data_IF_290473678950
#
_entry.id   IF_290473678950
#
_cell.length_a   1.000
_cell.length_b   1.000
_cell.length_c   1.000
_cell.angle_alpha   90.00
_cell.angle_beta   90.00
_cell.angle_gamma   90.00
#
_symmetry.space_group_name_H-M   'P 1'
#
loop_
_entity.id
_entity.type
_entity.pdbx_description
1 polymer ?
#
# COMPACT_ATOMS: atom_id res chain seq x y z
N UNK A 1 -49.65 34.45 51.30
CA UNK A 1 -50.11 35.44 51.19
C UNK A 1 -49.56 35.34 49.52
N UNK A 2 -50.65 35.79 48.55
CA UNK A 2 -50.02 36.18 47.10
C UNK A 2 -48.98 37.13 47.09
N UNK A 3 -48.25 37.02 46.04
CA UNK A 3 -48.80 38.03 44.55
C UNK A 3 -47.35 37.67 43.36
N UNK A 4 -48.46 37.65 42.39
CA UNK A 4 -47.65 37.88 41.00
C UNK A 4 -47.03 38.85 40.28
N UNK A 5 -46.49 38.28 39.58
CA UNK A 5 -45.80 39.64 38.45
C UNK A 5 -44.63 39.51 37.54
N UNK A 6 -44.00 39.99 36.60
CA UNK A 6 -44.42 39.60 34.94
C UNK A 6 -43.55 40.13 34.38
N UNK A 7 -42.50 39.09 32.92
CA UNK A 7 -42.41 40.16 32.02
C UNK A 7 -40.68 40.28 31.68
N UNK A 8 -40.20 39.73 31.57
CA UNK A 8 -38.78 40.07 30.25
C UNK A 8 -38.34 39.28 29.34
N UNK A 9 -38.51 39.20 28.04
CA UNK A 9 -38.28 38.28 26.64
C UNK A 9 -36.72 38.70 26.22
N UNK A 10 -35.80 37.69 26.68
CA UNK A 10 -34.74 37.48 25.07
C UNK A 10 -34.06 36.40 25.31
N UNK A 11 -34.59 35.38 24.01
CA UNK A 11 -33.48 34.40 23.87
C UNK A 11 -31.68 34.24 23.86
N UNK A 12 -31.02 32.81 23.69
CA UNK A 12 -29.85 33.19 24.26
C UNK A 12 -28.72 33.06 22.99
N UNK A 13 -27.67 33.37 23.78
CA UNK A 13 -26.26 32.91 22.83
C UNK A 13 -25.58 32.17 23.21
N UNK A 14 -25.18 31.18 22.89
CA UNK A 14 -24.41 30.11 22.84
C UNK A 14 -22.65 30.20 22.34
N UNK A 15 -21.83 29.97 23.23
CA UNK A 15 -20.56 30.15 22.77
C UNK A 15 -19.32 28.30 22.69
N UNK A 16 -19.89 28.07 21.79
CA UNK A 16 -19.46 27.31 21.07
C UNK A 16 -17.69 27.45 20.86
N UNK A 17 -16.52 27.16 21.88
CA UNK A 17 -15.69 26.48 21.76
C UNK A 17 -14.74 25.55 20.68
N UNK A 18 -15.01 25.91 19.23
CA UNK A 18 -14.44 25.11 18.37
C UNK A 18 -13.04 25.14 18.69
N UNK A 19 -12.54 23.53 18.97
CA UNK A 19 -11.18 23.17 18.72
C UNK A 19 -10.86 23.00 17.32
N UNK A 20 -9.56 23.92 16.93
CA UNK A 20 -9.22 23.61 15.94
C UNK A 20 -8.49 22.25 15.56
N UNK A 21 -8.49 21.45 14.92
CA UNK A 21 -7.91 19.92 14.44
C UNK A 21 -6.91 20.48 13.86
N UNK A 22 -5.32 19.61 14.19
CA UNK A 22 -4.22 19.77 13.72
C UNK A 22 -4.25 19.29 12.36
N UNK A 23 -5.33 18.50 11.87
CA UNK A 23 -5.34 19.11 10.58
C UNK A 23 -5.55 19.91 9.40
N UNK A 24 -5.92 21.16 10.00
CA UNK A 24 -5.59 22.40 9.66
C UNK A 24 -5.05 22.87 9.49
N UNK A 25 -3.80 23.20 10.43
CA UNK A 25 -2.43 23.81 10.01
C UNK A 25 -1.69 23.37 8.96
N UNK A 26 -1.77 21.83 8.76
CA UNK A 26 -1.24 20.89 7.75
C UNK A 26 -1.08 21.66 6.44
N UNK A 27 -2.32 21.85 6.21
CA UNK A 27 -3.25 22.64 4.24
C UNK A 27 -2.47 23.88 4.13
N UNK A 28 -1.73 24.60 4.78
CA UNK A 28 -1.44 25.99 4.75
C UNK A 28 -0.15 26.86 4.00
N UNK A 29 0.39 24.82 3.40
CA UNK A 29 1.65 25.66 2.86
C UNK A 29 1.72 24.84 1.96
N UNK A 30 1.52 25.49 0.79
CA UNK A 30 1.86 25.46 -0.72
C UNK A 30 1.96 26.91 -1.20
N UNK A 31 3.12 27.54 -2.17
CA UNK A 31 3.49 28.75 -2.25
C UNK A 31 2.50 29.47 -3.41
N UNK A 32 2.37 30.68 -3.35
CA UNK A 32 1.84 31.52 -4.09
C UNK A 32 2.00 31.60 -5.40
N UNK A 33 1.16 31.05 -6.31
CA UNK A 33 1.64 31.72 -7.94
C UNK A 33 0.19 32.32 -8.10
N UNK A 34 0.39 33.72 -8.42
CA UNK A 34 -0.04 34.50 -8.93
C UNK A 34 -1.41 35.08 -8.86
N UNK A 35 -1.77 36.00 -8.28
CA UNK A 35 -2.80 37.15 -8.57
C UNK A 35 -3.75 37.02 -9.79
N UNK A 36 -5.05 35.98 -10.16
CA UNK A 36 -5.59 36.34 -11.55
C UNK A 36 -7.31 36.83 -10.91
N UNK A 37 -7.80 37.37 -11.72
CA UNK A 37 -9.08 38.02 -11.26
C UNK A 37 -10.40 37.97 -11.06
N UNK A 38 -10.83 38.43 -10.18
CA UNK A 38 -12.32 37.84 -9.09
C UNK A 38 -13.30 37.54 -10.06
N UNK A 39 -13.30 36.89 -11.33
CA UNK A 39 -14.52 37.09 -12.06
C UNK A 39 -14.64 34.81 -12.37
N UNK A 40 -13.56 34.25 -11.90
CA UNK A 40 -13.95 33.17 -12.29
C UNK A 40 -14.17 31.84 -10.92
N UNK A 41 -13.99 32.71 -9.36
CA UNK A 41 -14.08 31.84 -8.29
C UNK A 41 -15.82 31.52 -7.92
N UNK A 42 -16.59 32.38 -8.72
CA UNK A 42 -17.65 32.37 -8.30
C UNK A 42 -18.42 31.19 -9.44
N UNK A 43 -17.83 30.39 -10.62
CA UNK A 43 -18.36 29.36 -11.15
C UNK A 43 -17.61 28.19 -10.66
N UNK A 44 -16.85 27.79 -9.81
CA UNK A 44 -16.05 27.10 -9.21
C UNK A 44 -16.80 26.36 -8.27
N UNK A 45 -17.55 27.52 -7.49
CA UNK A 45 -18.42 27.13 -6.22
C UNK A 45 -20.03 26.58 -6.69
N UNK A 46 -20.32 27.09 -7.43
CA UNK A 46 -21.88 27.04 -8.05
C UNK A 46 -21.43 25.58 -9.06
N UNK A 47 -20.39 24.68 -9.31
CA UNK A 47 -20.14 23.42 -10.52
C UNK A 47 -20.09 22.29 -8.97
N UNK A 48 -19.60 22.36 -7.64
CA UNK A 48 -19.33 21.83 -6.90
C UNK A 48 -20.35 21.62 -5.77
N UNK A 49 -21.22 22.83 -5.80
CA UNK A 49 -22.63 22.49 -5.53
C UNK A 49 -23.66 21.78 -6.07
N UNK A 50 -23.35 22.06 -7.53
CA UNK A 50 -25.02 21.16 -8.48
C UNK A 50 -24.32 19.69 -8.55
N UNK A 51 -22.70 19.24 -8.61
CA UNK A 51 -22.21 18.41 -8.38
C UNK A 51 -22.60 17.79 -7.18
N UNK A 52 -22.89 17.97 -6.03
CA UNK A 52 -23.52 17.26 -5.01
C UNK A 52 -24.71 16.90 -5.07
N UNK A 53 -25.14 17.47 -5.75
CA UNK A 53 -26.65 17.38 -5.36
C UNK A 53 -27.08 16.53 -6.59
N UNK A 54 -26.38 15.82 -7.33
CA UNK A 54 -26.13 15.08 -8.20
C UNK A 54 -26.04 12.97 -7.84
N UNK A 55 -26.91 12.33 -7.59
CA UNK A 55 -26.96 10.89 -7.28
C UNK A 55 -25.71 10.26 -7.37
N UNK A 56 -24.84 9.59 -6.57
CA UNK A 56 -23.86 8.88 -6.73
C UNK A 56 -23.51 8.00 -8.19
N UNK A 57 -24.48 7.44 -8.75
CA UNK A 57 -24.49 6.69 -9.88
C UNK A 57 -24.14 7.74 -10.96
N UNK A 58 -24.97 9.10 -10.94
CA UNK A 58 -24.27 9.98 -12.26
C UNK A 58 -23.27 10.71 -12.00
N UNK A 59 -22.45 10.39 -10.98
CA UNK A 59 -21.24 11.39 -11.00
C UNK A 59 -20.31 10.06 -11.06
N UNK A 60 -20.54 9.40 -10.49
CA UNK A 60 -19.72 7.79 -10.98
C UNK A 60 -19.83 7.58 -12.85
N UNK A 61 -20.76 7.68 -13.52
CA UNK A 61 -20.92 7.39 -14.75
C UNK A 61 -20.54 9.16 -16.14
N UNK A 62 -20.61 9.82 -15.14
CA UNK A 62 -19.61 11.26 -15.61
C UNK A 62 -17.82 10.84 -15.61
N UNK A 63 -17.31 10.28 -14.51
CA UNK A 63 -16.37 9.85 -14.47
C UNK A 63 -15.61 8.96 -15.33
N UNK A 64 -16.35 7.76 -15.24
CA UNK A 64 -16.27 7.02 -16.87
C UNK A 64 -15.52 7.66 -18.50
N UNK A 65 -16.46 8.46 -18.15
CA UNK A 65 -16.00 9.67 -19.58
C UNK A 65 -14.45 10.69 -19.32
N UNK A 66 -14.49 10.86 -18.27
CA UNK A 66 -13.10 10.64 -18.05
C UNK A 66 -11.86 10.50 -19.06
N UNK A 67 -10.83 11.49 -19.18
CA UNK A 67 -9.88 10.76 -19.83
C UNK A 67 -8.75 10.13 -19.38
N UNK A 68 -8.96 8.82 -19.84
CA UNK A 68 -7.42 7.70 -19.47
C UNK A 68 -8.73 6.24 -18.52
N UNK A 69 -9.83 6.93 -18.69
CA UNK A 69 -10.80 5.94 -17.65
C UNK A 69 -11.42 5.04 -18.81
N UNK A 70 -11.73 5.52 -19.88
CA UNK A 70 -12.41 4.55 -20.95
C UNK A 70 -11.16 3.25 -21.39
N UNK A 71 -10.08 3.03 -20.36
CA UNK A 71 -9.37 1.57 -20.92
C UNK A 71 -8.57 1.59 -19.81
N UNK A 72 -8.32 0.18 -19.47
CA UNK A 72 -7.68 -0.50 -18.16
C UNK A 72 -6.71 0.05 -17.75
N UNK A 73 -6.26 0.53 -15.69
CA UNK A 73 -5.35 1.36 -16.10
C UNK A 73 -4.17 0.12 -15.62
N UNK A 74 -4.21 -0.98 -16.14
CA UNK A 74 -3.33 -2.09 -15.70
C UNK A 74 -2.90 -2.91 -17.39
N UNK A 75 -3.26 -2.95 -17.95
CA UNK A 75 -3.46 -3.22 -18.99
C UNK A 75 -4.02 -3.11 -20.39
N UNK A 76 -4.66 -1.84 -20.00
CA UNK A 76 -5.10 -0.87 -21.70
C UNK A 76 -6.69 -1.99 -22.11
N UNK A 77 -7.48 -2.95 -21.31
CA UNK A 77 -8.07 -3.58 -21.98
C UNK A 77 -9.52 -2.07 -22.32
N UNK A 78 -10.30 -2.10 -23.01
CA UNK A 78 -11.12 -1.35 -23.59
C UNK A 78 -12.16 -1.52 -22.59
N UNK A 79 -13.10 -0.32 -22.28
CA UNK A 79 -14.54 -0.58 -21.00
C UNK A 79 -14.26 -0.73 -19.64
N UNK A 80 -13.74 -0.67 -19.23
CA UNK A 80 -13.39 -1.04 -17.46
C UNK A 80 -14.61 -1.13 -16.99
N UNK A 81 -14.97 -2.46 -16.15
CA UNK A 81 -16.30 -2.28 -15.32
C UNK A 81 -16.11 -2.34 -13.96
N UNK A 82 -14.38 -2.46 -13.74
CA UNK A 82 -14.71 -2.24 -12.56
C UNK A 82 -13.47 -0.91 -11.68
N UNK A 83 -13.93 -0.88 -10.46
CA UNK A 83 -12.59 0.27 -9.98
C UNK A 83 -12.40 -0.56 -8.95
N UNK A 84 -10.95 -0.06 -8.41
CA UNK A 84 -10.09 0.14 -7.01
C UNK A 84 -10.68 1.19 -6.58
N UNK A 85 -11.41 1.49 -5.81
CA UNK A 85 -11.70 2.76 -4.92
C UNK A 85 -10.92 3.59 -4.24
N UNK A 86 -9.77 2.50 -3.65
CA UNK A 86 -8.40 3.23 -2.69
C UNK A 86 -7.48 3.47 -3.41
N UNK A 87 -7.01 2.59 -4.99
CA UNK A 87 -5.62 3.41 -5.93
C UNK A 87 -7.26 4.60 -6.72
N UNK A 88 -8.14 4.57 -7.29
CA UNK A 88 -8.79 5.43 -7.92
C UNK A 88 -8.63 5.11 -9.44
N UNK A 89 -8.24 3.72 -9.27
CA UNK A 89 -8.27 3.34 -10.92
C UNK A 89 -9.67 2.48 -11.28
N UNK A 90 -9.81 2.72 -12.53
CA UNK A 90 -10.94 1.87 -13.67
C UNK A 90 -10.07 0.52 -14.11
N UNK A 91 -10.13 -0.65 -13.94
CA UNK A 91 -9.99 -1.82 -14.53
C UNK A 91 -10.89 -2.63 -15.02
N UNK A 92 -10.29 -3.78 -15.42
CA UNK A 92 -11.09 -4.50 -16.29
C UNK A 92 -11.23 -6.03 -15.43
N UNK A 93 -11.79 -6.91 -15.78
CA UNK A 93 -12.89 -8.01 -14.76
C UNK A 93 -11.43 -8.68 -14.13
N UNK A 94 -10.52 -8.97 -15.56
CA UNK A 94 -9.32 -9.57 -15.27
C UNK A 94 -8.54 -9.39 -14.45
N UNK A 95 -8.30 -8.04 -14.72
CA UNK A 95 -7.30 -7.18 -13.42
C UNK A 95 -8.05 -7.00 -12.06
N UNK A 96 -9.28 -7.40 -12.04
CA UNK A 96 -10.05 -6.92 -10.59
C UNK A 96 -9.98 -8.26 -9.94
N UNK A 97 -10.01 -9.36 -10.65
CA UNK A 97 -9.60 -10.38 -10.23
C UNK A 97 -8.15 -10.31 -9.21
N UNK A 98 -6.98 -9.67 -9.79
CA UNK A 98 -5.57 -9.96 -9.61
C UNK A 98 -5.52 -8.61 -8.41
N UNK A 99 -6.25 -7.58 -8.34
CA UNK A 99 -6.41 -6.52 -7.57
C UNK A 99 -7.03 -7.43 -5.72
N UNK A 100 -8.27 -8.18 -6.13
CA UNK A 100 -8.50 -8.56 -4.69
C UNK A 100 -7.68 -9.69 -4.03
N UNK A 101 -7.00 -10.24 -5.16
CA UNK A 101 -5.39 -10.70 -4.54
C UNK A 101 -4.78 -10.12 -4.05
N UNK A 102 -3.82 -8.53 -3.93
CA UNK A 102 -3.48 -7.92 -3.60
C UNK A 102 -3.62 -7.95 -1.92
N UNK A 103 -5.69 -8.18 -1.67
CA UNK A 103 -5.95 -7.50 -0.46
C UNK A 103 -6.74 -6.29 0.22
N UNK A 104 -7.67 -6.02 0.73
CA UNK A 104 -8.00 -4.88 1.21
C UNK A 104 -7.35 -3.69 1.49
N UNK A 105 -6.17 -3.88 1.99
CA UNK A 105 -5.16 -2.97 2.66
C UNK A 105 -4.54 -2.59 1.22
N UNK A 106 -4.19 -2.78 0.38
CA UNK A 106 -3.82 -2.22 -0.95
C UNK A 106 -4.80 -1.75 -2.24
N UNK A 107 -5.86 -2.69 -2.25
CA UNK A 107 -6.63 -2.36 -2.95
C UNK A 107 -8.15 -2.90 -2.63
N UNK A 108 -9.15 -1.99 -3.15
CA UNK A 108 -11.02 -2.08 -2.38
C UNK A 108 -11.27 -1.93 -3.76
N UNK A 109 -11.85 -3.11 -4.48
CA UNK A 109 -12.65 -3.28 -5.69
C UNK A 109 -14.12 -3.65 -5.60
N UNK A 110 -14.67 -2.55 -6.79
CA UNK A 110 -16.49 -2.37 -6.27
C UNK A 110 -16.62 -2.67 -7.86
N UNK A 111 -17.90 -2.90 -8.43
CA UNK A 111 -18.23 -3.22 -9.79
C UNK A 111 -19.11 -1.82 -9.74
N UNK A 112 -18.80 -1.25 -11.24
CA UNK A 112 -19.26 0.31 -11.43
C UNK A 112 -21.05 -0.19 -12.03
N UNK A 113 -21.21 -0.92 -12.19
CA UNK A 113 -23.03 -1.74 -12.03
C UNK A 113 -23.35 -2.16 -10.90
N UNK A 114 -22.71 -3.73 -10.83
CA UNK A 114 -23.02 -4.82 -9.68
C UNK A 114 -22.92 -4.55 -8.10
N UNK A 115 -22.73 -3.03 -7.50
CA UNK A 115 -22.21 -2.50 -6.70
C UNK A 115 -23.23 -1.30 -6.28
N UNK A 116 -23.60 -1.15 -5.38
CA UNK A 116 -23.94 0.03 -4.37
C UNK A 116 -22.87 0.56 -4.27
N UNK A 117 -23.10 2.57 -4.44
CA UNK A 117 -22.25 3.50 -4.28
C UNK A 117 -22.59 4.58 -3.49
N UNK A 118 -21.82 4.80 -2.71
CA UNK A 118 -22.03 5.63 -1.58
C UNK A 118 -21.69 6.74 -2.27
N UNK A 119 -21.89 8.22 -1.55
CA UNK A 119 -21.41 9.21 -1.81
C UNK A 119 -20.22 9.45 -1.83
N UNK A 120 -19.80 8.99 -0.58
CA UNK A 120 -18.15 9.55 -0.21
C UNK A 120 -16.86 8.61 -0.50
N UNK A 121 -17.86 7.56 -1.14
CA UNK A 121 -16.49 6.69 -2.40
C UNK A 121 -16.88 7.29 -3.62
N UNK A 122 -17.27 7.75 -4.40
CA UNK A 122 -17.76 8.52 -5.31
C UNK A 122 -17.06 9.59 -5.31
N UNK A 123 -16.94 10.62 -4.06
CA UNK A 123 -16.19 11.60 -3.85
C UNK A 123 -14.66 11.22 -3.69
N UNK A 124 -14.63 10.04 -3.04
CA UNK A 124 -12.95 9.64 -3.14
C UNK A 124 -12.17 9.33 -4.31
N UNK A 125 -13.18 8.70 -5.23
CA UNK A 125 -12.96 8.53 -6.50
C UNK A 125 -12.30 9.54 -7.42
N UNK A 126 -13.16 10.88 -7.24
CA UNK A 126 -13.17 12.45 -7.58
C UNK A 126 -11.85 12.83 -7.09
N UNK A 127 -11.08 12.78 -5.93
CA UNK A 127 -10.34 13.10 -5.42
C UNK A 127 -9.05 12.46 -5.92
N UNK A 128 -8.82 10.90 -5.69
CA UNK A 128 -7.81 10.55 -6.71
C UNK A 128 -7.79 10.52 -7.91
N UNK A 129 -8.42 10.93 -9.04
CA UNK A 129 -8.27 11.53 -10.10
C UNK A 129 -8.12 10.93 -11.11
N UNK A 130 -8.60 9.80 -10.95
CA UNK A 130 -8.80 8.03 -11.83
C UNK A 130 -7.61 7.85 -12.58
N UNK A 131 -7.76 7.19 -13.58
CA UNK A 131 -6.15 6.71 -14.13
C UNK A 131 -5.06 7.34 -14.83
N UNK A 132 -5.51 8.68 -15.39
CA UNK A 132 -4.68 9.43 -15.97
C UNK A 132 -3.89 10.15 -14.67
N UNK A 133 -4.33 10.05 -13.30
CA UNK A 133 -3.33 10.75 -12.42
C UNK A 133 -2.72 9.55 -11.96
N UNK A 134 -3.01 8.27 -11.52
CA UNK A 134 -2.71 7.34 -11.03
C UNK A 134 -1.57 6.86 -11.98
N UNK A 135 -1.72 6.45 -13.13
CA UNK A 135 -0.94 6.24 -13.69
C UNK A 135 0.35 6.85 -13.61
N UNK A 136 0.20 8.50 -13.80
CA UNK A 136 1.37 9.46 -13.78
C UNK A 136 1.94 8.92 -12.57
N UNK A 137 1.10 8.46 -11.36
CA UNK A 137 1.92 8.33 -10.33
C UNK A 137 2.80 6.56 -10.01
N UNK A 138 1.83 5.76 -10.33
CA UNK A 138 2.00 4.42 -10.05
C UNK A 138 3.29 3.69 -11.07
N UNK A 139 3.76 4.46 -12.51
CA UNK A 139 3.97 4.34 -13.42
C UNK A 139 5.32 5.56 -14.30
N UNK A 140 5.43 6.51 -13.03
CA UNK A 140 5.93 7.68 -13.20
C UNK A 140 7.30 7.49 -13.90
N UNK A 141 7.87 6.40 -13.36
CA UNK A 141 9.46 5.75 -13.57
C UNK A 141 9.38 4.18 -14.01
N UNK A 142 8.33 4.13 -14.94
CA UNK A 142 8.35 2.57 -15.50
C UNK A 142 9.85 2.59 -16.53
N UNK A 143 10.24 1.56 -16.22
CA UNK A 143 11.75 1.29 -16.85
C UNK A 143 11.36 1.05 -18.79
N UNK A 144 11.76 1.05 -19.27
CA UNK A 144 12.08 0.62 -20.73
C UNK A 144 11.69 -0.47 -21.30
N UNK A 145 12.46 -1.33 -20.66
CA UNK A 145 12.39 -3.08 -20.54
C UNK A 145 11.00 -3.53 -20.06
N UNK A 146 10.65 -2.66 -19.28
CA UNK A 146 9.16 -3.54 -19.20
C UNK A 146 7.97 -2.68 -19.43
N UNK A 147 7.42 -3.56 -20.02
CA UNK A 147 6.59 -2.88 -20.67
C UNK A 147 4.74 -3.42 -19.61
N UNK A 148 3.78 -2.51 -19.89
CA UNK A 148 2.48 -2.92 -19.46
C UNK A 148 2.00 -4.15 -20.00
N UNK A 149 1.10 -4.96 -19.24
CA UNK A 149 0.56 -6.41 -19.52
C UNK A 149 0.00 -5.72 -21.03
N UNK A 150 -0.60 -7.13 -22.09
CA UNK A 150 -1.52 -6.08 -22.88
C UNK A 150 -3.09 -6.63 -22.75
N UNK A 151 -4.30 -6.67 -23.23
CA UNK A 151 -5.33 -7.47 -23.17
C UNK A 151 -5.85 -8.27 -23.11
N UNK A 152 -4.65 -9.57 -23.81
CA UNK A 152 -4.48 -11.15 -23.85
C UNK A 152 -3.79 -11.56 -23.27
N UNK A 153 -2.78 -10.73 -22.34
CA UNK A 153 -1.60 -11.27 -21.88
C UNK A 153 -2.16 -12.52 -20.77
N UNK A 154 -1.13 -12.92 -20.12
CA UNK A 154 -1.56 -14.41 -19.22
C UNK A 154 -2.23 -13.81 -17.63
N UNK A 155 -2.72 -14.54 -16.59
CA UNK A 155 -2.88 -14.00 -15.32
C UNK A 155 -2.01 -13.73 -14.48
N UNK A 156 -0.47 -14.81 -14.49
CA UNK A 156 0.84 -14.45 -14.26
C UNK A 156 1.36 -12.97 -14.70
N UNK A 157 0.89 -12.70 -16.04
CA UNK A 157 2.00 -11.35 -16.42
C UNK A 157 1.40 -10.55 -15.77
N UNK A 158 -0.16 -10.34 -15.64
CA UNK A 158 -0.85 -9.16 -15.10
C UNK A 158 -0.66 -9.29 -13.68
N UNK A 159 -0.47 -10.47 -12.83
CA UNK A 159 -0.07 -10.85 -11.58
C UNK A 159 0.76 -9.97 -11.33
N UNK A 160 2.11 -9.82 -12.00
CA UNK A 160 3.45 -9.42 -11.79
C UNK A 160 3.40 -7.74 -12.01
N UNK A 161 3.14 -7.89 -13.14
CA UNK A 161 2.99 -6.30 -13.17
C UNK A 161 2.18 -5.36 -12.43
N UNK A 162 1.15 -5.95 -11.44
CA UNK A 162 0.01 -5.08 -10.61
C UNK A 162 0.85 -5.34 -9.44
N UNK A 163 1.28 -6.40 -8.71
CA UNK A 163 2.40 -6.31 -7.84
C UNK A 163 3.29 -5.28 -7.62
N UNK A 164 4.22 -5.14 -8.96
CA UNK A 164 5.07 -4.38 -8.86
C UNK A 164 4.25 -2.94 -8.54
N UNK A 165 3.31 -2.70 -9.42
CA UNK A 165 2.87 -1.19 -9.56
C UNK A 165 2.09 -0.76 -7.95
N UNK A 166 1.52 -1.79 -7.80
CA UNK A 166 0.94 -1.11 -6.23
C UNK A 166 1.34 -1.66 -4.83
N UNK A 167 1.38 -3.24 -4.68
CA UNK A 167 2.31 -3.53 -3.47
C UNK A 167 4.07 -3.04 -3.64
N UNK A 168 4.72 -3.41 -4.28
CA UNK A 168 5.79 -2.88 -4.65
C UNK A 168 6.34 -1.41 -4.62
N UNK A 169 5.25 -1.29 -5.24
CA UNK A 169 5.23 0.67 -5.60
C UNK A 169 6.81 1.22 -6.63
N UNK A 170 7.37 0.09 -7.50
CA UNK A 170 8.19 -0.16 -7.90
C UNK A 170 8.96 1.36 -9.01
N UNK A 171 7.95 1.73 -8.97
CA UNK A 171 7.75 2.99 -10.46
C UNK A 171 7.50 4.02 -9.98
N UNK A 172 7.38 4.28 -8.64
CA UNK A 172 6.88 5.85 -8.05
C UNK A 172 8.07 6.66 -8.22
N UNK A 173 7.64 7.78 -8.47
CA UNK A 173 9.23 8.77 -8.54
C UNK A 173 9.70 8.59 -7.26
N UNK A 174 11.04 8.27 -7.13
CA UNK A 174 12.17 8.64 -6.10
C UNK A 174 11.99 9.89 -5.23
N UNK A 175 11.76 10.77 -5.66
CA UNK A 175 11.03 12.53 -4.99
C UNK A 175 10.08 11.94 -3.67
N UNK A 176 8.75 11.25 -4.19
CA UNK A 176 7.92 11.19 -3.34
C UNK A 176 8.24 9.97 -1.89
N UNK A 177 9.38 9.54 -2.07
CA UNK A 177 9.74 8.39 -1.29
C UNK A 177 10.71 9.18 0.13
N UNK A 178 10.69 11.09 0.31
CA UNK A 178 11.09 11.59 0.86
C UNK A 178 10.75 12.50 1.82
N UNK A 179 9.60 12.33 2.29
CA UNK A 179 9.59 13.42 3.30
C UNK A 179 9.67 12.47 4.51
N UNK A 180 10.86 12.60 4.78
CA UNK A 180 11.32 12.48 6.17
C UNK A 180 11.29 13.68 6.95
N UNK A 181 11.13 14.12 8.17
CA UNK A 181 11.18 15.90 8.76
C UNK A 181 13.19 15.10 9.10
N UNK A 182 13.69 14.68 9.29
CA UNK A 182 14.48 14.70 9.74
C UNK A 182 16.06 15.09 8.79
N UNK A 183 17.19 16.45 8.87
CA UNK A 183 18.32 16.66 8.42
C UNK A 183 19.14 15.51 8.18
N UNK A 184 20.03 15.19 7.22
CA UNK A 184 20.97 14.30 7.16
C UNK A 184 22.55 14.68 8.04
N UNK A 185 22.40 14.67 9.08
CA UNK A 185 23.75 15.16 9.40
C UNK A 185 25.12 14.67 9.19
N UNK A 186 25.47 15.61 8.19
CA UNK A 186 26.91 15.59 7.76
C UNK A 186 27.86 14.76 8.47
N UNK A 187 28.88 13.98 8.36
CA UNK A 187 30.06 13.35 8.77
C UNK A 187 30.91 13.26 7.62
N UNK A 188 31.93 14.02 7.34
CA UNK A 188 33.13 14.63 6.55
C UNK A 188 34.26 13.30 7.19
N UNK A 189 34.60 12.59 6.41
CA UNK A 189 35.74 11.93 6.71
C UNK A 189 36.30 11.63 5.33
N UNK A 190 37.44 12.24 4.90
CA UNK A 190 38.01 12.11 3.67
C UNK A 190 39.36 11.10 4.13
N UNK A 191 39.42 10.08 3.80
CA UNK A 191 41.14 9.62 3.26
C UNK A 191 41.11 8.46 2.08
N UNK A 192 42.20 8.90 1.32
CA UNK A 192 42.68 8.70 -0.13
C UNK A 192 42.95 6.89 0.20
N UNK A 193 43.43 6.38 -1.00
CA UNK A 193 43.83 5.21 -0.96
C UNK A 193 45.69 4.38 -0.64
N UNK A 194 45.93 3.42 -0.48
CA UNK A 194 47.23 3.22 -0.88
C UNK A 194 47.02 1.79 -0.94
N UNK A 195 47.99 0.96 -1.88
CA UNK A 195 48.09 -0.28 -2.41
C UNK A 195 49.45 -0.58 -1.70
N UNK A 196 49.90 -1.93 -1.59
CA UNK A 196 51.46 -2.61 -1.87
C UNK A 196 51.28 -3.82 -1.25
N UNK A 197 52.05 -4.69 -3.22
CA UNK A 197 51.70 -6.07 -2.46
C UNK A 197 52.71 -6.96 -1.78
N UNK A 198 53.34 -8.34 -2.09
CA UNK A 198 54.26 -9.33 -1.99
C UNK A 198 53.95 -10.69 -0.93
N UNK A 199 53.76 -11.40 -0.83
CA UNK A 199 55.08 -12.82 -1.51
C UNK A 199 54.79 -13.79 0.38
N UNK A 200 54.86 -15.44 -0.10
CA UNK A 200 54.84 -16.21 -1.28
C UNK A 200 54.86 -17.10 0.09
N UNK A 201 54.80 -18.51 -1.37
CA UNK A 201 54.95 -19.97 -0.52
C UNK A 201 53.82 -20.45 0.53
N UNK A 202 53.45 -21.99 0.53
CA UNK A 202 53.07 -23.54 -0.94
C UNK A 202 51.81 -23.71 -0.62
N UNK A 203 51.06 -24.42 -0.86
CA UNK A 203 50.93 -25.53 -2.09
C UNK A 203 50.85 -26.94 -1.45
N UNK A 204 49.64 -27.48 -1.76
CA UNK A 204 50.09 -29.09 -2.06
C UNK A 204 48.64 -29.29 -2.77
N UNK A 205 48.55 -30.33 -3.86
CA UNK A 205 48.07 -31.16 -4.81
C UNK A 205 47.12 -32.14 -4.29
N UNK A 206 46.12 -32.29 -5.44
CA UNK A 206 45.80 -33.64 -5.68
C UNK A 206 44.95 -33.72 -7.05
N UNK A 207 45.08 -33.19 -8.40
CA UNK A 207 44.68 -33.82 -9.59
C UNK A 207 43.63 -35.15 -9.69
N UNK A 208 42.39 -34.22 -10.27
CA UNK A 208 41.78 -34.49 -11.97
C UNK A 208 41.67 -36.31 -12.24
N UNK A 209 40.46 -36.27 -12.59
CA UNK A 209 40.14 -36.61 -14.57
C UNK A 209 39.36 -37.57 -14.99
N UNK A 210 38.33 -37.07 -16.03
CA UNK A 210 37.55 -37.69 -16.57
C UNK A 210 36.08 -37.72 -16.59
N UNK A 211 35.29 -36.77 -17.64
CA UNK A 211 34.26 -37.42 -18.16
C UNK A 211 33.94 -38.93 -19.25
N UNK A 212 33.03 -39.38 -19.69
CA UNK A 212 31.79 -39.03 -19.73
C UNK A 212 30.54 -39.81 -19.85
N UNK A 213 29.59 -39.51 -20.33
CA UNK A 213 28.22 -40.25 -21.06
C UNK A 213 26.73 -40.20 -20.24
N UNK A 214 25.69 -39.72 -20.56
CA UNK A 214 24.55 -39.81 -21.06
C UNK A 214 23.59 -40.55 -19.54
N UNK A 215 22.52 -39.70 -19.66
CA UNK A 215 21.04 -40.03 -19.60
C UNK A 215 20.08 -39.25 -19.45
N UNK A 216 18.74 -39.42 -20.14
CA UNK A 216 17.59 -38.85 -20.08
C UNK A 216 16.86 -39.39 -17.71
N UNK A 217 16.48 -38.39 -17.42
CA UNK A 217 14.86 -38.72 -16.96
C UNK A 217 14.96 -37.57 -15.81
N UNK A 218 13.51 -36.64 -16.35
CA UNK A 218 13.13 -35.46 -14.88
C UNK A 218 12.37 -36.09 -14.52
N UNK A 219 12.27 -35.42 -13.25
CA UNK A 219 11.37 -35.51 -11.73
C UNK A 219 10.97 -34.47 -11.34
N UNK A 220 9.75 -34.14 -11.83
CA UNK A 220 8.74 -32.77 -11.31
C UNK A 220 8.78 -32.12 -9.72
N UNK A 221 9.67 -31.42 -9.56
CA UNK A 221 8.98 -30.72 -7.84
C UNK A 221 7.66 -30.84 -7.80
N UNK A 222 7.10 -31.77 -6.66
CA UNK A 222 6.25 -31.95 -6.22
C UNK A 222 5.31 -31.12 -4.95
N UNK A 223 4.44 -30.54 -5.79
CA UNK A 223 3.57 -29.67 -4.05
C UNK A 223 2.02 -30.32 -4.49
N UNK A 224 2.21 -31.58 -3.71
CA UNK A 224 1.19 -32.34 -3.12
C UNK A 224 0.21 -31.64 -2.60
N UNK A 225 -0.94 -31.32 -3.15
CA UNK A 225 -2.13 -31.08 -2.34
C UNK A 225 -2.98 -32.24 -2.30
N UNK A 226 -2.90 -32.88 -0.92
CA UNK A 226 -4.03 -33.90 -1.00
C UNK A 226 -5.82 -33.69 -1.15
N UNK A 227 -6.13 -33.87 -1.87
CA UNK A 227 -7.53 -33.67 -2.03
C UNK A 227 -7.80 -35.31 -1.23
N UNK A 228 -9.18 -35.74 -1.06
CA UNK A 228 -10.90 -35.08 -0.63
C UNK A 228 -11.37 -36.50 -0.13
N UNK A 229 -11.99 -36.01 0.96
CA UNK A 229 -13.41 -37.10 1.36
C UNK A 229 -14.47 -36.39 1.44
N UNK A 230 -15.55 -36.51 1.05
CA UNK A 230 -17.17 -35.96 1.45
C UNK A 230 -17.78 -36.93 2.55
N UNK A 231 -18.79 -36.08 3.18
CA UNK A 231 -20.04 -36.15 3.16
C UNK A 231 -20.74 -34.88 4.09
N UNK A 232 -21.48 -34.38 3.57
CA UNK A 232 -23.06 -34.00 3.86
C UNK A 232 -22.75 -32.80 5.06
N UNK A 233 -23.80 -31.72 5.32
CA UNK A 233 -24.68 -31.02 6.02
C UNK A 233 -24.54 -30.10 6.97
N UNK A 234 -24.26 -28.60 6.44
CA UNK A 234 -25.17 -27.67 7.12
C UNK A 234 -24.60 -26.22 6.22
N UNK A 235 -25.55 -25.71 5.61
CA UNK A 235 -25.22 -24.28 5.29
C UNK A 235 -25.34 -23.41 6.69
N UNK A 236 -24.21 -22.69 7.18
CA UNK A 236 -24.02 -21.52 7.39
C UNK A 236 -23.71 -20.13 7.02
N UNK A 237 -23.78 -19.55 5.89
CA UNK A 237 -23.63 -18.49 5.40
C UNK A 237 -23.36 -17.63 6.44
N UNK A 238 -22.16 -17.61 7.01
CA UNK A 238 -21.30 -16.31 8.24
C UNK A 238 -21.52 -15.18 7.25
N UNK A 239 -22.33 -14.10 6.62
CA UNK A 239 -22.20 -13.40 6.88
C UNK A 239 -21.18 -12.16 7.28
N UNK A 240 -19.74 -12.11 6.44
CA UNK A 240 -18.60 -11.94 7.10
C UNK A 240 -18.86 -10.19 6.68
N UNK A 241 -19.77 -9.73 6.66
CA UNK A 241 -19.71 -8.10 7.21
C UNK A 241 -18.49 -7.44 7.53
N UNK A 242 -18.29 -8.35 8.54
CA UNK A 242 -17.19 -8.02 9.57
C UNK A 242 -15.48 -7.31 8.81
N UNK A 243 -15.53 -7.48 6.96
CA UNK A 243 -13.98 -7.26 6.25
C UNK A 243 -13.91 -5.96 5.60
N UNK A 244 -14.72 -4.83 6.41
CA UNK A 244 -14.57 -4.07 5.60
C UNK A 244 -14.06 -2.89 6.63
N UNK A 245 -13.00 -3.00 7.95
CA UNK A 245 -12.56 -2.64 8.40
C UNK A 245 -12.22 -0.90 8.19
N UNK A 246 -12.29 0.21 8.07
CA UNK A 246 -12.02 1.24 8.20
C UNK A 246 -10.52 1.53 8.70
N UNK A 247 -9.58 1.84 8.07
CA UNK A 247 -8.27 2.07 8.22
C UNK A 247 -7.71 3.05 7.15
N UNK A 248 -7.40 4.16 8.34
CA UNK A 248 -6.53 5.66 7.53
C UNK A 248 -5.61 5.12 6.96
N UNK A 249 -4.83 4.46 6.75
CA UNK A 249 -3.61 4.16 5.80
C UNK A 249 -2.61 3.05 5.81
N UNK A 250 -1.48 2.77 5.54
CA UNK A 250 -0.94 1.72 5.37
C UNK A 250 0.86 1.88 6.45
N UNK A 251 1.44 1.36 7.27
CA UNK A 251 2.40 2.09 7.36
C UNK A 251 3.36 0.76 7.27
N UNK A 252 4.49 1.32 6.21
CA UNK A 252 5.58 0.00 5.72
C UNK A 252 6.90 0.57 6.73
N UNK A 253 7.03 -0.36 7.50
CA UNK A 253 8.26 -0.33 8.41
C UNK A 253 9.12 -1.39 7.51
N UNK A 254 10.91 -1.06 7.29
CA UNK A 254 11.83 -1.28 7.06
C UNK A 254 12.60 -1.77 7.91
N UNK A 255 12.41 -3.25 8.28
CA UNK A 255 13.69 -3.92 9.22
C UNK A 255 14.91 -4.36 8.67
N UNK A 256 15.77 -3.79 9.17
CA UNK A 256 16.85 -3.33 8.43
C UNK A 256 17.86 -4.76 9.12
N UNK A 257 18.35 -4.23 10.21
CA UNK A 257 19.67 -5.09 11.16
C UNK A 257 18.95 -5.15 12.55
N UNK A 258 19.46 -6.49 13.56
CA UNK A 258 19.94 -5.99 14.86
C UNK A 258 21.24 -6.41 15.07
N UNK A 259 21.49 -5.76 16.37
CA UNK A 259 23.47 -5.58 16.96
C UNK A 259 23.57 -6.04 17.34
N UNK A 260 24.28 -6.76 18.60
CA UNK A 260 24.81 -7.21 19.35
C UNK A 260 23.66 -8.02 20.50
N UNK A 261 22.81 -8.98 19.67
CA UNK A 261 21.38 -9.54 20.35
C UNK A 261 22.38 -10.53 21.15
N UNK A 262 21.12 -10.61 22.50
CA UNK A 262 21.65 -11.28 23.81
C UNK A 262 21.41 -13.19 23.22
N UNK A 263 22.23 -13.83 23.34
CA UNK A 263 22.03 -15.01 23.24
C UNK A 263 21.24 -15.76 24.22
N UNK A 264 20.10 -16.23 23.94
CA UNK A 264 18.68 -16.82 23.93
C UNK A 264 18.75 -18.10 23.51
N UNK A 265 19.55 -18.94 23.72
CA UNK A 265 19.61 -20.81 23.15
C UNK A 265 20.97 -20.70 23.64
N UNK A 266 20.99 -21.71 23.60
CA UNK A 266 22.70 -22.60 23.58
C UNK A 266 24.05 -22.20 23.17
N UNK A 267 24.09 -21.38 22.38
CA UNK A 267 25.36 -20.75 22.23
C UNK A 267 24.89 -19.16 21.06
N UNK A 268 24.05 -19.12 20.50
CA UNK A 268 23.37 -18.16 19.88
C UNK A 268 22.02 -17.91 19.56
N UNK A 269 21.50 -17.19 18.68
CA UNK A 269 20.23 -16.74 18.72
C UNK A 269 19.53 -16.85 17.52
N UNK A 270 18.00 -17.16 17.38
CA UNK A 270 17.70 -17.24 15.93
C UNK A 270 16.66 -16.07 15.94
N UNK A 271 16.95 -15.04 15.86
CA UNK A 271 16.33 -13.61 15.59
C UNK A 271 15.56 -13.31 14.57
N UNK A 272 13.98 -12.72 14.99
CA UNK A 272 13.22 -12.60 14.10
C UNK A 272 12.19 -11.13 15.13
N UNK A 273 11.91 -10.36 14.12
CA UNK A 273 11.18 -9.38 14.76
C UNK A 273 10.02 -9.44 14.93
N UNK A 274 8.60 -9.15 15.56
CA UNK A 274 7.60 -8.67 15.30
C UNK A 274 7.15 -7.65 15.65
N UNK A 275 6.36 -6.73 14.05
CA UNK A 275 5.77 -5.43 14.44
C UNK A 275 4.04 -6.15 14.61
N UNK A 276 3.86 -5.28 15.57
CA UNK A 276 2.41 -5.33 16.03
C UNK A 276 1.31 -3.86 16.04
N UNK A 277 0.56 -3.90 15.32
CA UNK A 277 -0.05 -2.40 15.37
C UNK A 277 -1.57 -2.50 15.82
N UNK A 278 -1.90 -2.69 17.39
CA UNK A 278 -3.16 -2.91 17.59
C UNK A 278 -3.32 -4.52 17.76
N UNK A 279 -4.40 -4.67 17.25
CA UNK A 279 -4.69 -6.53 16.93
C UNK A 279 -4.15 -7.07 15.90
N UNK A 280 -3.34 -6.38 15.10
CA UNK A 280 -2.30 -6.68 13.99
C UNK A 280 -0.91 -6.65 14.19
N UNK A 281 -0.34 -8.17 13.59
CA UNK A 281 1.24 -8.27 14.44
C UNK A 281 1.53 -9.46 12.47
N UNK A 282 2.64 -8.76 12.61
CA UNK A 282 3.54 -9.15 11.28
C UNK A 282 4.95 -9.51 11.69
N UNK A 283 5.22 -10.48 11.36
CA UNK A 283 6.69 -10.99 11.43
C UNK A 283 7.75 -10.98 10.70
N UNK A 284 9.03 -10.69 10.46
CA UNK A 284 10.63 -10.71 9.80
C UNK A 284 10.58 -12.41 9.46
N UNK A 285 11.37 -12.61 8.75
CA UNK A 285 11.99 -13.87 8.84
C UNK A 285 12.84 -14.28 9.72
N UNK A 286 12.95 -15.55 10.19
CA UNK A 286 14.27 -15.94 11.25
C UNK A 286 15.68 -16.25 10.41
N UNK A 287 16.70 -15.42 11.26
CA UNK A 287 17.78 -15.73 10.71
C UNK A 287 18.52 -16.60 11.62
N UNK A 288 19.03 -17.64 11.14
CA UNK A 288 19.74 -18.75 12.15
C UNK A 288 21.11 -18.54 12.68
N UNK A 289 21.25 -18.43 13.98
CA UNK A 289 22.18 -18.82 14.52
C UNK A 289 23.29 -17.19 14.64
N UNK A 290 22.40 -16.04 14.52
CA UNK A 290 23.16 -15.01 14.15
C UNK A 290 22.86 -13.78 15.19
N UNK A 291 23.44 -13.26 16.06
CA UNK A 291 23.41 -11.99 16.95
C UNK A 291 23.35 -10.78 16.19
N UNK A 292 23.88 -10.88 14.82
CA UNK A 292 23.68 -9.48 14.09
C UNK A 292 22.93 -9.83 12.60
N UNK A 293 21.95 -9.98 13.14
CA UNK A 293 20.90 -10.39 12.08
C UNK A 293 20.87 -8.91 10.68
N UNK A 294 20.80 -9.72 9.14
CA UNK A 294 20.31 -8.56 8.38
C UNK A 294 19.24 -8.57 7.75
N UNK A 295 18.07 -8.27 7.85
CA UNK A 295 16.49 -8.82 7.19
C UNK A 295 16.68 -7.69 6.39
N UNK A 296 16.40 -6.69 6.37
CA UNK A 296 15.99 -5.81 4.80
C UNK A 296 14.94 -5.59 4.43
N UNK A 297 14.15 -6.31 5.51
CA UNK A 297 12.57 -6.95 5.01
C UNK A 297 11.29 -5.41 5.38
N UNK A 298 10.80 -5.24 4.46
CA UNK A 298 9.65 -4.39 4.24
C UNK A 298 8.69 -5.08 4.75
N UNK A 299 7.83 -4.52 6.12
CA UNK A 299 6.57 -5.24 6.57
C UNK A 299 5.50 -4.23 6.55
N UNK A 300 4.31 -4.15 6.12
CA UNK A 300 3.00 -3.14 5.94
C UNK A 300 2.22 -4.14 7.08
N UNK A 301 1.52 -2.90 8.03
CA UNK A 301 0.34 -2.78 8.87
C UNK A 301 -0.60 -1.93 8.66
N UNK A 302 -2.25 -2.12 8.48
CA UNK A 302 -3.04 -1.04 8.21
C UNK A 302 -3.10 -0.56 9.76
N UNK A 303 -3.26 0.88 9.38
CA UNK A 303 -3.60 2.09 10.28
C UNK A 303 -4.77 1.90 10.61
N UNK A 304 -4.92 1.63 12.23
CA UNK A 304 -6.85 1.47 12.68
C UNK A 304 -7.43 3.14 12.79
N UNK A 305 -8.54 3.68 12.80
CA UNK A 305 -9.37 4.33 13.16
C UNK A 305 -8.64 5.47 14.19
N UNK A 306 -8.44 4.49 15.44
CA UNK A 306 -7.87 4.78 16.76
C UNK A 306 -6.48 4.51 16.62
N UNK A 307 -5.40 5.08 16.44
CA UNK A 307 -4.19 4.79 16.08
C UNK A 307 -3.41 4.43 17.64
N UNK A 308 -3.11 2.91 17.74
CA UNK A 308 -2.16 2.43 18.45
C UNK A 308 -0.67 2.92 18.73
N UNK A 309 -0.19 2.70 19.81
CA UNK A 309 1.36 2.58 19.35
C UNK A 309 1.73 1.33 18.89
N UNK A 310 3.00 1.50 17.68
CA UNK A 310 3.25 0.15 16.97
C UNK A 310 3.96 -0.11 17.82
N UNK A 311 4.44 -1.65 18.49
CA UNK A 311 5.05 -1.89 18.97
C UNK A 311 6.23 -3.09 17.78
N UNK A 312 7.39 -3.14 18.51
CA UNK A 312 8.50 -3.56 17.86
C UNK A 312 8.87 -4.37 18.91
N UNK A 313 9.01 -6.11 18.40
CA UNK A 313 9.82 -6.97 19.60
C UNK A 313 10.10 -7.92 18.59
N UNK A 314 11.51 -7.98 19.62
CA UNK A 314 12.83 -8.67 19.25
C UNK A 314 12.33 -10.22 19.49
N UNK A 315 12.61 -11.15 19.15
CA UNK A 315 12.17 -12.64 19.51
C UNK A 315 13.65 -13.53 19.41
N UNK A 316 13.55 -14.38 19.85
CA UNK A 316 14.30 -15.76 19.67
C UNK A 316 13.83 -16.56 19.17
N UNK A 317 13.95 -17.53 18.31
CA UNK A 317 13.61 -18.52 18.30
C UNK A 317 14.19 -20.20 18.93
N UNK A 318 13.78 -20.43 19.72
CA UNK A 318 14.13 -22.03 20.34
C UNK A 318 14.15 -23.38 18.97
N UNK A 319 15.38 -23.63 18.83
CA UNK A 319 15.30 -25.02 17.64
C UNK A 319 15.23 -26.31 18.75
#
# INVERSE_FOLDING_TARGET
>A
MEMSTQHGNSNPKSSSGSGSCLYDLLCSETPSWNRVSDAETSSSIQRKDTWKSTGPRRRLESLLHESGNGICADCGSPDPKWVSVSLGVFICIKCSGVHRSLGVHISKVLSVKLDEWTDDQVDSLVNLGGNTVANNKYEACLPDNLKKPRPDSSIEERSDFIKRKYEMLQFLDGNEQMICPYPPHQKTSSSTPHCSAGQHFTQEKKQCEKQPTRHRIGHKFRNSWGRKDSEHKSTKKSNSLAGMVEFIGLVKVNVVKGTNLAVRDMMTSDPYVILALGQQSVKTRVIKNNLNPVWNESLMLSIPENIPPLKVSLYAACV
#
